data_IF_487163992995
#
_entry.id   IF_487163992995
#
_cell.length_a   1.000
_cell.length_b   1.000
_cell.length_c   1.000
_cell.angle_alpha   90.00
_cell.angle_beta   90.00
_cell.angle_gamma   90.00
#
_symmetry.space_group_name_H-M   'P 1'
#
loop_
_entity.id
_entity.type
_entity.pdbx_description
1 polymer ?
#
# COMPACT_ATOMS: atom_id res chain seq x y z
N UNK A 1 20.60 -5.60 0.34
CA UNK A 1 19.14 -6.61 0.17
C UNK A 1 18.03 -5.53 0.56
N UNK A 2 17.09 -5.17 -0.34
CA UNK A 2 15.66 -4.20 -0.12
C UNK A 2 14.80 -5.43 0.86
N UNK A 3 14.14 -4.51 1.73
CA UNK A 3 14.11 -5.42 2.83
C UNK A 3 13.03 -6.41 2.87
N UNK A 4 12.43 -6.80 1.65
CA UNK A 4 10.78 -7.78 1.10
C UNK A 4 9.95 -6.75 0.78
N UNK A 5 10.33 -6.02 0.73
CA UNK A 5 9.66 -4.86 -0.19
C UNK A 5 9.52 -4.64 -1.45
N UNK A 6 9.56 -6.05 -2.34
CA UNK A 6 9.44 -5.87 -3.71
C UNK A 6 8.66 -7.65 -3.84
N UNK A 7 8.37 -7.31 -5.47
CA UNK A 7 7.42 -8.14 -5.77
C UNK A 7 7.54 -8.50 -7.07
N UNK A 8 7.18 -9.55 -8.59
CA UNK A 8 7.31 -9.26 -9.73
C UNK A 8 6.23 -7.83 -10.30
N UNK A 9 5.56 -7.61 -9.53
CA UNK A 9 4.74 -6.12 -10.05
C UNK A 9 4.96 -4.87 -9.46
N UNK A 10 6.21 -4.87 -8.36
CA UNK A 10 6.27 -4.05 -7.62
C UNK A 10 8.22 -3.99 -7.00
N UNK A 11 9.04 -3.45 -7.95
CA UNK A 11 10.39 -3.38 -7.68
C UNK A 11 10.33 -1.93 -6.97
N UNK A 12 11.07 -1.63 -5.99
CA UNK A 12 11.68 -0.22 -5.10
C UNK A 12 12.99 -0.13 -5.46
N UNK A 13 13.42 -1.18 -5.76
CA UNK A 13 15.11 -1.43 -5.39
C UNK A 13 15.75 0.44 -6.67
N UNK A 14 14.90 -0.13 -7.90
CA UNK A 14 15.69 1.26 -9.17
C UNK A 14 15.21 2.46 -8.92
N UNK A 15 14.40 2.51 -7.70
CA UNK A 15 13.28 4.10 -7.20
C UNK A 15 15.03 4.61 -6.60
N UNK A 16 14.54 4.13 -5.61
CA UNK A 16 15.67 4.37 -4.21
C UNK A 16 17.16 4.58 -4.54
N UNK A 17 17.62 3.61 -5.77
CA UNK A 17 19.12 3.44 -6.00
C UNK A 17 19.34 4.92 -6.95
N UNK A 18 17.96 5.06 -7.58
CA UNK A 18 18.01 6.45 -8.81
C UNK A 18 18.33 7.99 -7.86
N UNK A 19 18.16 7.13 -6.77
CA UNK A 19 17.80 8.95 -5.42
C UNK A 19 16.18 9.74 -6.02
N UNK A 20 15.36 8.76 -6.56
CA UNK A 20 13.95 9.32 -7.17
C UNK A 20 13.03 9.52 -6.18
N UNK A 21 12.45 10.90 -5.97
CA UNK A 21 11.37 11.28 -4.70
C UNK A 21 10.26 10.17 -4.87
N UNK A 22 10.00 9.44 -6.12
CA UNK A 22 8.79 8.96 -6.31
C UNK A 22 9.01 7.42 -5.80
N UNK A 23 9.94 7.49 -4.69
CA UNK A 23 9.65 5.54 -3.89
C UNK A 23 8.37 4.89 -3.40
N UNK A 24 7.22 5.54 -3.47
CA UNK A 24 5.95 5.04 -3.81
C UNK A 24 5.70 4.85 -2.59
N UNK A 25 6.47 3.92 -1.32
CA UNK A 25 6.41 3.87 0.16
C UNK A 25 6.87 4.96 1.25
N UNK A 26 6.57 5.58 1.57
CA UNK A 26 7.24 6.25 2.74
C UNK A 26 7.50 5.33 4.04
N UNK A 27 8.63 5.93 4.80
CA UNK A 27 8.97 5.02 5.96
C UNK A 27 8.06 4.67 6.86
N UNK A 28 6.77 5.35 7.26
CA UNK A 28 6.00 4.82 7.94
C UNK A 28 4.74 4.06 7.33
N UNK A 29 4.57 3.73 6.03
CA UNK A 29 4.35 2.84 5.05
C UNK A 29 4.72 1.43 4.90
N UNK A 30 6.37 1.40 4.72
CA UNK A 30 6.63 0.33 4.92
C UNK A 30 7.20 -0.25 6.68
N UNK A 31 7.18 0.78 7.01
CA UNK A 31 7.45 0.23 8.63
C UNK A 31 5.87 -0.83 9.05
N UNK A 32 4.68 -0.53 8.50
CA UNK A 32 3.34 -0.66 8.66
C UNK A 32 3.15 -2.32 7.52
N UNK A 33 3.56 -2.30 6.72
CA UNK A 33 3.27 -3.46 5.44
C UNK A 33 4.35 -4.30 6.12
N UNK A 34 5.50 -4.07 6.50
CA UNK A 34 6.31 -5.10 7.23
C UNK A 34 5.47 -6.12 8.83
N UNK A 35 5.09 -4.95 9.19
CA UNK A 35 4.33 -5.37 10.77
C UNK A 35 2.94 -6.39 10.15
N UNK A 36 2.42 -5.86 9.38
CA UNK A 36 1.22 -6.65 8.20
C UNK A 36 1.73 -7.96 8.02
N UNK A 37 3.32 -8.07 7.17
CA UNK A 37 4.16 -9.63 6.63
C UNK A 37 3.64 -10.06 7.95
N UNK A 38 4.57 -9.72 9.04
CA UNK A 38 5.17 -10.14 10.35
C UNK A 38 3.87 -11.08 10.91
N UNK A 39 2.24 -10.25 11.04
CA UNK A 39 1.51 -10.95 12.10
C UNK A 39 0.41 -11.63 11.09
N UNK A 40 0.60 -11.51 9.66
CA UNK A 40 -0.34 -12.40 9.23
C UNK A 40 0.71 -13.45 8.71
N UNK A 41 2.05 -13.70 8.73
CA UNK A 41 2.78 -14.62 7.41
C UNK A 41 2.71 -14.18 5.94
N UNK A 42 2.46 -13.16 5.20
CA UNK A 42 1.90 -12.83 4.17
C UNK A 42 2.74 -12.08 3.30
N UNK A 43 3.27 -12.48 2.16
CA UNK A 43 4.04 -11.95 1.60
C UNK A 43 3.71 -10.59 1.04
N UNK A 44 4.61 -9.34 0.55
CA UNK A 44 4.52 -8.08 0.49
C UNK A 44 3.18 -7.66 -0.40
N UNK A 45 3.34 -8.30 -1.32
CA UNK A 45 1.59 -7.48 -1.87
C UNK A 45 0.77 -8.22 -1.58
N UNK A 46 0.12 -8.90 -0.52
CA UNK A 46 -0.93 -9.27 0.36
C UNK A 46 -0.74 -8.11 1.12
N UNK A 47 0.69 -8.37 2.16
CA UNK A 47 0.44 -7.28 2.97
C UNK A 47 0.20 -5.80 2.65
N UNK A 48 0.88 -5.20 1.46
CA UNK A 48 0.51 -3.86 0.60
C UNK A 48 -1.04 -3.32 0.14
N UNK A 49 -1.58 -4.80 -0.13
CA UNK A 49 -3.15 -4.93 -0.05
C UNK A 49 -3.72 -4.58 1.09
N UNK A 50 -3.53 -5.20 2.03
CA UNK A 50 -4.31 -5.19 3.32
C UNK A 50 -3.78 -3.61 4.17
N UNK A 51 -2.55 -3.61 3.94
CA UNK A 51 -2.53 -1.72 3.78
C UNK A 51 -2.99 -1.13 3.58
N UNK A 52 -3.45 -1.15 2.13
CA UNK A 52 -4.15 -0.33 1.80
C UNK A 52 -5.72 -0.07 1.80
N UNK A 53 -6.33 -1.44 1.82
CA UNK A 53 -7.77 -1.40 2.24
C UNK A 53 -7.97 -0.64 3.89
N UNK A 54 -7.51 -0.90 4.74
CA UNK A 54 -7.34 -0.45 6.00
C UNK A 54 -7.28 1.21 5.93
N UNK A 55 -6.42 1.73 5.13
CA UNK A 55 -6.06 2.76 5.24
C UNK A 55 -7.63 3.64 4.46
N UNK A 56 -8.14 2.86 3.59
CA UNK A 56 -9.39 3.00 2.63
C UNK A 56 -10.23 3.32 3.62
N UNK A 57 -10.64 1.98 4.19
CA UNK A 57 -11.39 2.24 5.64
C UNK A 57 -11.31 3.48 6.64
N UNK A 58 -10.60 3.08 7.44
CA UNK A 58 -10.41 4.67 8.22
C UNK A 58 -10.31 6.39 7.45
N UNK A 59 -10.36 6.04 6.30
CA UNK A 59 -11.01 7.35 5.74
C UNK A 59 -12.47 7.12 4.98
N UNK A 60 -13.08 6.47 5.05
CA UNK A 60 -14.35 6.44 4.55
C UNK A 60 -14.47 5.97 3.45
N UNK A 61 -13.30 5.46 2.79
CA UNK A 61 -13.39 4.97 1.26
C UNK A 61 -13.84 3.08 1.50
N UNK A 62 -14.73 2.85 0.25
CA UNK A 62 -15.04 1.45 -0.01
C UNK A 62 -13.59 0.74 -0.74
N UNK A 63 -13.93 -0.76 -0.30
CA UNK A 63 -12.75 -1.37 -1.37
C UNK A 63 -12.71 -1.45 -2.64
N UNK A 64 -13.65 -0.81 -3.06
CA UNK A 64 -13.56 -0.28 -4.86
C UNK A 64 -12.85 1.11 -4.75
N UNK A 65 -12.54 1.39 -3.78
CA UNK A 65 -12.25 2.99 -4.31
C UNK A 65 -13.02 4.32 -4.11
N UNK A 66 -14.27 4.18 -3.67
CA UNK A 66 -15.35 5.19 -4.09
C UNK A 66 -15.16 5.78 -2.69
N UNK A 67 -16.04 6.88 -2.08
CA UNK A 67 -16.11 7.44 -0.90
C UNK A 67 -17.32 6.77 -0.46
N UNK A 68 -17.77 6.52 0.97
CA UNK A 68 -18.81 6.01 1.35
C UNK A 68 -19.96 7.05 1.76
N UNK A 69 -19.84 8.39 0.96
CA UNK A 69 -20.35 9.20 1.45
C UNK A 69 -22.06 8.89 0.63
N UNK A 70 -23.08 8.95 1.41
CA UNK A 70 -24.17 8.44 0.93
C UNK A 70 -24.76 9.77 -0.04
N UNK A 71 -23.94 10.86 -0.26
CA UNK A 71 -23.98 12.19 -1.54
C UNK A 71 -23.13 12.14 -2.58
N UNK A 72 -22.19 10.84 -1.99
CA UNK A 72 -21.08 10.79 -3.27
C UNK A 72 -22.30 10.66 -4.54
N UNK A 73 -21.21 10.98 -5.52
CA UNK A 73 -21.93 11.02 -6.77
C UNK A 73 -20.96 10.62 -7.61
N UNK A 74 -21.16 9.93 -8.89
CA UNK A 74 -19.74 9.29 -9.76
C UNK A 74 -20.53 9.54 -11.56
N UNK A 75 -19.78 10.08 -12.22
CA UNK A 75 -20.21 9.45 -13.60
C UNK A 75 -19.02 8.62 -13.91
N UNK A 76 -19.51 7.74 -14.84
CA UNK A 76 -19.25 6.20 -15.50
C UNK A 76 -19.57 6.30 -16.70
#
# INVERSE_FOLDING_TARGET
MEAGFSSAHFDLAGNVAGGDSRAGLDGAAKAEVRRIMRARGCGFDEARRIYMQDRFAKNNIGPDGRPRDPKFVSFS
#
